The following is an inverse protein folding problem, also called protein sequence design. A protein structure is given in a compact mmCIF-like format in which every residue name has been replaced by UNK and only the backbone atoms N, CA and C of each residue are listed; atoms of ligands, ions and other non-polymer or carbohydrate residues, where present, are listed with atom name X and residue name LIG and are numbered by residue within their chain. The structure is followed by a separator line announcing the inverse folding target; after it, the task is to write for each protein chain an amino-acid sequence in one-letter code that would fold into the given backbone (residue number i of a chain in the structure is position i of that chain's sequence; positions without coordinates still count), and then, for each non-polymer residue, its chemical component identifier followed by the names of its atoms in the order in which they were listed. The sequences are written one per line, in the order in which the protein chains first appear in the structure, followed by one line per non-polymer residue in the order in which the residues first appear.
data_IF_246053710297
#
_entry.id   IF_246053710297
#
_cell.length_a   1.000
_cell.length_b   1.000
_cell.length_c   1.000
_cell.angle_alpha   90.00
_cell.angle_beta   90.00
_cell.angle_gamma   90.00
#
_symmetry.space_group_name_H-M   'P 1'
#
loop_
_entity.id
_entity.type
_entity.pdbx_description
1 polymer ?
#
# COMPACT_ATOMS: atom_id res chain seq x y z
N UNK A 1 17.76 -94.49 -3.72
CA UNK A 1 17.99 -93.82 -5.53
C UNK A 1 19.52 -93.45 -5.47
N UNK A 2 19.59 -94.14 -6.93
CA UNK A 2 20.63 -94.23 -7.50
C UNK A 2 21.44 -92.76 -7.20
N UNK A 3 23.21 -93.01 -7.23
CA UNK A 3 23.53 -91.53 -7.51
C UNK A 3 23.41 -91.16 -8.75
N UNK A 4 23.37 -91.53 -9.96
CA UNK A 4 23.07 -90.86 -11.09
C UNK A 4 22.15 -90.34 -11.34
N UNK A 5 20.97 -90.51 -10.62
CA UNK A 5 19.58 -90.06 -10.46
C UNK A 5 19.82 -88.67 -9.77
N UNK A 6 20.23 -88.69 -8.65
CA UNK A 6 20.68 -87.30 -7.88
C UNK A 6 21.69 -86.28 -8.52
N UNK A 7 22.77 -87.05 -9.35
CA UNK A 7 23.46 -85.98 -10.17
C UNK A 7 22.59 -85.30 -11.54
N UNK A 8 22.01 -85.84 -11.83
CA UNK A 8 20.88 -85.61 -13.07
C UNK A 8 19.47 -84.52 -12.41
N UNK A 9 19.32 -84.67 -11.24
CA UNK A 9 18.38 -83.53 -10.47
C UNK A 9 19.53 -82.42 -10.13
N UNK A 10 20.13 -82.70 -9.78
CA UNK A 10 21.51 -81.39 -9.73
C UNK A 10 21.35 -80.72 -10.54
N UNK A 11 21.95 -81.29 -11.92
CA UNK A 11 22.32 -80.90 -13.31
C UNK A 11 20.62 -79.95 -13.33
N UNK A 12 19.60 -80.32 -13.47
CA UNK A 12 18.10 -79.43 -13.80
C UNK A 12 18.09 -78.58 -12.85
N UNK A 13 18.15 -78.89 -11.39
CA UNK A 13 18.46 -77.54 -10.24
C UNK A 13 19.49 -76.62 -11.01
N UNK A 14 20.29 -77.12 -11.23
CA UNK A 14 21.86 -75.80 -11.87
C UNK A 14 21.21 -75.19 -12.70
N UNK A 15 20.38 -75.82 -14.07
CA UNK A 15 20.43 -75.04 -15.38
C UNK A 15 18.76 -74.52 -15.27
N UNK A 16 18.20 -74.66 -13.81
CA UNK A 16 17.14 -73.71 -14.17
C UNK A 16 17.33 -72.92 -13.00
N UNK A 17 18.33 -72.39 -11.88
CA UNK A 17 18.69 -71.04 -11.50
C UNK A 17 19.78 -70.45 -12.03
N UNK A 18 20.85 -71.05 -12.99
CA UNK A 18 21.33 -70.38 -14.23
C UNK A 18 20.81 -69.55 -15.34
N UNK A 19 19.58 -70.21 -15.79
CA UNK A 19 18.29 -69.55 -16.42
C UNK A 19 17.39 -68.22 -15.79
N UNK A 20 16.90 -68.71 -14.50
CA UNK A 20 16.32 -67.44 -14.11
C UNK A 20 17.25 -66.63 -13.14
N UNK A 21 18.55 -66.57 -13.08
CA UNK A 21 19.78 -66.03 -13.33
C UNK A 21 19.74 -64.73 -14.38
N UNK A 22 19.82 -65.67 -15.31
CA UNK A 22 19.94 -64.69 -16.56
C UNK A 22 18.67 -63.79 -16.57
N UNK A 23 17.65 -64.27 -16.66
CA UNK A 23 16.19 -63.65 -16.37
C UNK A 23 16.19 -62.55 -15.91
N UNK A 24 16.60 -62.26 -14.88
CA UNK A 24 16.36 -61.44 -13.83
C UNK A 24 18.07 -60.33 -13.78
N UNK A 25 19.28 -61.14 -14.67
CA UNK A 25 20.45 -60.01 -15.03
C UNK A 25 19.66 -59.25 -16.13
N UNK A 26 18.75 -60.15 -17.37
CA UNK A 26 17.94 -59.25 -18.43
C UNK A 26 16.89 -57.99 -17.88
N UNK A 27 17.68 -57.61 -16.62
CA UNK A 27 16.43 -56.11 -16.20
C UNK A 27 17.30 -55.41 -16.60
N UNK A 28 17.92 -54.84 -17.79
CA UNK A 28 18.33 -53.86 -17.79
C UNK A 28 17.57 -52.63 -18.48
N UNK A 29 16.08 -53.31 -18.69
CA UNK A 29 15.20 -51.99 -18.62
C UNK A 29 14.75 -51.41 -17.70
N UNK A 30 15.25 -52.22 -16.60
CA UNK A 30 15.09 -50.73 -14.85
C UNK A 30 16.05 -49.79 -15.40
N UNK A 31 17.18 -50.18 -15.02
CA UNK A 31 18.12 -49.08 -15.30
C UNK A 31 18.19 -48.30 -16.29
N UNK A 32 18.16 -48.60 -17.36
CA UNK A 32 17.54 -47.65 -18.72
C UNK A 32 16.58 -46.40 -17.97
N UNK A 33 15.67 -47.12 -17.43
CA UNK A 33 14.02 -46.15 -17.49
C UNK A 33 14.84 -44.98 -15.80
N UNK A 34 15.99 -45.66 -15.07
CA UNK A 34 16.48 -44.81 -14.04
C UNK A 34 17.11 -43.55 -14.92
N UNK A 35 17.76 -43.64 -15.58
CA UNK A 35 18.65 -43.09 -16.39
C UNK A 35 17.78 -42.07 -17.45
N UNK A 36 17.20 -42.45 -17.84
CA UNK A 36 15.55 -41.44 -18.46
C UNK A 36 14.96 -40.60 -17.40
N UNK A 37 14.24 -41.31 -16.32
CA UNK A 37 14.03 -40.27 -15.07
C UNK A 37 15.21 -39.14 -14.59
N UNK A 38 16.31 -40.03 -14.56
CA UNK A 38 17.23 -38.78 -14.15
C UNK A 38 17.71 -37.53 -14.77
N UNK A 39 17.85 -37.99 -15.77
CA UNK A 39 17.58 -36.90 -17.58
C UNK A 39 15.88 -35.81 -17.51
N UNK A 40 15.38 -36.95 -17.05
CA UNK A 40 14.09 -35.84 -16.79
C UNK A 40 14.12 -34.81 -15.86
N UNK A 41 14.62 -35.19 -14.03
CA UNK A 41 14.38 -34.55 -13.24
C UNK A 41 15.70 -33.35 -13.57
N UNK A 42 17.02 -33.52 -14.40
CA UNK A 42 17.93 -32.77 -14.68
C UNK A 42 17.20 -31.46 -15.46
N UNK A 43 16.38 -32.04 -16.66
CA UNK A 43 15.42 -31.23 -17.14
C UNK A 43 14.50 -30.28 -16.83
N UNK A 44 14.14 -30.69 -15.94
CA UNK A 44 12.93 -30.18 -14.99
C UNK A 44 13.54 -29.30 -13.84
N UNK A 45 14.71 -29.60 -13.38
CA UNK A 45 15.55 -28.08 -12.46
C UNK A 45 16.13 -27.26 -13.31
N UNK A 46 16.82 -27.74 -14.52
CA UNK A 46 17.01 -26.55 -15.57
C UNK A 46 16.04 -25.51 -15.80
N UNK A 47 14.30 -25.89 -16.17
CA UNK A 47 13.52 -25.35 -16.04
C UNK A 47 12.60 -24.17 -14.93
N UNK A 48 12.45 -25.19 -13.78
CA UNK A 48 12.42 -23.89 -12.61
C UNK A 48 13.30 -23.15 -12.33
N UNK A 49 14.54 -23.56 -12.80
CA UNK A 49 15.99 -22.06 -12.26
C UNK A 49 15.52 -21.08 -13.26
N UNK A 50 15.42 -21.28 -14.44
CA UNK A 50 14.84 -20.89 -15.93
C UNK A 50 13.73 -19.46 -15.14
N UNK A 51 12.80 -20.25 -14.67
CA UNK A 51 11.35 -19.72 -13.83
C UNK A 51 11.90 -18.78 -13.24
N UNK A 52 12.46 -19.05 -12.44
CA UNK A 52 12.63 -18.76 -10.94
C UNK A 52 13.37 -17.53 -11.43
N UNK A 53 14.45 -17.33 -12.47
CA UNK A 53 15.43 -16.15 -12.86
C UNK A 53 14.34 -15.17 -13.72
N UNK A 54 13.79 -15.44 -14.47
CA UNK A 54 12.66 -14.69 -15.27
C UNK A 54 11.74 -13.92 -14.16
N UNK A 55 11.02 -14.76 -13.33
CA UNK A 55 10.42 -14.00 -12.14
C UNK A 55 10.84 -13.37 -11.08
N UNK A 56 12.20 -13.45 -10.66
CA UNK A 56 12.60 -12.06 -10.01
C UNK A 56 12.85 -10.90 -11.07
N UNK A 57 13.44 -11.60 -11.82
CA UNK A 57 13.65 -10.07 -13.23
C UNK A 57 12.32 -9.36 -13.35
N UNK A 58 11.45 -10.12 -13.59
CA UNK A 58 10.12 -9.37 -13.23
C UNK A 58 9.37 -8.64 -12.48
N UNK A 59 10.12 -9.06 -11.28
CA UNK A 59 9.73 -8.68 -9.93
C UNK A 59 10.97 -7.46 -9.51
N UNK A 60 11.61 -7.29 -9.91
CA UNK A 60 12.66 -6.05 -9.83
C UNK A 60 11.81 -5.12 -11.13
N UNK A 61 11.57 -5.55 -12.36
CA UNK A 61 10.72 -4.65 -13.22
C UNK A 61 9.57 -3.93 -12.40
N UNK A 62 8.98 -4.76 -11.66
CA UNK A 62 7.23 -4.23 -10.87
C UNK A 62 8.07 -3.37 -10.09
N UNK A 63 9.15 -3.28 -9.14
CA UNK A 63 9.29 -2.90 -8.27
C UNK A 63 9.74 -1.58 -8.86
N UNK A 64 10.62 -1.33 -9.51
CA UNK A 64 10.94 0.05 -9.96
C UNK A 64 9.82 0.51 -10.65
N UNK A 65 8.62 -0.11 -11.09
CA UNK A 65 7.20 0.73 -11.74
C UNK A 65 6.75 1.16 -11.06
N UNK A 66 6.58 0.39 -9.53
CA UNK A 66 5.61 1.10 -8.29
C UNK A 66 6.55 1.81 -7.74
N UNK A 67 8.19 2.55 -7.47
CA UNK A 67 8.85 3.22 -7.46
C UNK A 67 8.28 4.20 -7.95
N UNK A 68 8.49 4.18 -9.50
CA UNK A 68 8.44 5.69 -10.42
C UNK A 68 6.88 5.97 -10.37
N UNK A 69 5.89 5.27 -10.14
CA UNK A 69 4.20 5.37 -10.25
C UNK A 69 3.93 6.46 -9.28
N UNK A 70 4.49 7.41 -7.93
CA UNK A 70 4.41 8.29 -7.39
C UNK A 70 5.11 9.46 -7.32
N UNK A 71 6.05 9.37 -8.35
CA UNK A 71 7.00 10.04 -9.34
C UNK A 71 6.69 10.94 -9.98
N UNK A 72 6.30 10.14 -11.33
CA UNK A 72 5.31 10.25 -12.26
C UNK A 72 3.84 11.16 -12.02
N UNK A 73 2.78 10.11 -10.70
CA UNK A 73 1.59 11.13 -10.70
C UNK A 73 1.99 12.38 -10.29
N UNK A 74 2.91 13.06 -9.10
CA UNK A 74 3.18 14.12 -9.24
C UNK A 74 3.23 14.75 -10.15
N UNK A 75 3.61 14.91 -10.90
CA UNK A 75 4.05 15.57 -12.22
C UNK A 75 2.39 15.92 -13.10
N UNK A 76 1.58 14.51 -12.96
CA UNK A 76 0.42 14.71 -13.71
C UNK A 76 -0.99 15.19 -13.48
N UNK A 77 -0.97 15.41 -11.84
CA UNK A 77 -1.94 15.79 -11.03
C UNK A 77 -2.28 17.03 -11.03
N UNK A 78 -0.85 17.63 -11.71
CA UNK A 78 -1.18 19.62 -12.39
C UNK A 78 -1.27 19.23 -13.59
N UNK A 79 -0.91 18.08 -14.48
CA UNK A 79 -0.73 18.55 -15.47
C UNK A 79 -1.71 17.74 -16.70
N UNK A 80 -2.29 16.77 -17.08
CA UNK A 80 -2.75 16.29 -17.65
C UNK A 80 -3.87 14.54 -17.32
N UNK A 81 -5.45 15.21 -17.51
CA UNK A 81 -6.44 14.42 -17.02
C UNK A 81 -6.89 14.46 -18.98
N UNK A 82 -7.05 12.97 -19.26
CA UNK A 82 -8.00 11.99 -20.39
C UNK A 82 -8.22 13.31 -21.78
N UNK A 83 -7.55 12.53 -22.51
CA UNK A 83 -7.93 13.15 -24.10
C UNK A 83 -9.48 12.82 -24.07
N UNK A 84 -10.57 12.81 -23.77
CA UNK A 84 -11.89 12.40 -23.90
C UNK A 84 -12.61 12.99 -23.03
N UNK A 85 -12.64 14.30 -22.38
CA UNK A 85 -13.36 15.05 -21.78
C UNK A 85 -13.61 16.61 -22.39
N UNK A 86 -14.44 16.94 -22.67
CA UNK A 86 -14.29 17.99 -23.21
C UNK A 86 -14.03 19.18 -23.16
N UNK A 87 -13.11 20.18 -23.92
CA UNK A 87 -12.21 20.65 -23.21
C UNK A 87 -12.86 22.26 -22.73
N UNK A 88 -13.65 22.84 -22.45
CA UNK A 88 -14.33 23.76 -21.80
C UNK A 88 -14.28 23.16 -20.17
N UNK A 89 -14.91 22.05 -19.91
CA UNK A 89 -14.97 21.50 -18.70
C UNK A 89 -13.12 21.23 -17.96
N UNK A 90 -12.53 21.23 -18.88
CA UNK A 90 -10.56 20.68 -18.27
C UNK A 90 -10.29 22.11 -18.07
N UNK A 91 -10.98 22.95 -18.44
CA UNK A 91 -10.27 24.11 -18.35
C UNK A 91 -11.22 24.90 -16.67
N UNK A 92 -12.31 24.94 -16.36
CA UNK A 92 -13.34 25.06 -15.78
C UNK A 92 -12.14 24.12 -14.58
N UNK A 93 -12.26 22.91 -14.63
CA UNK A 93 -11.76 22.08 -13.62
C UNK A 93 -9.78 22.86 -13.12
N UNK A 94 -8.81 22.89 -14.05
CA UNK A 94 -7.95 23.79 -13.76
C UNK A 94 -8.00 24.98 -12.96
N UNK A 95 -9.23 25.27 -13.35
CA UNK A 95 -9.23 26.95 -12.61
C UNK A 95 -9.59 26.79 -10.97
N UNK A 96 -10.28 25.86 -11.14
CA UNK A 96 -11.05 25.04 -9.57
C UNK A 96 -9.72 24.84 -8.71
N UNK A 97 -8.99 23.98 -9.29
CA UNK A 97 -8.18 23.24 -8.91
C UNK A 97 -6.66 23.95 -7.95
N UNK A 98 -6.72 25.04 -8.74
CA UNK A 98 -5.85 26.38 -8.41
C UNK A 98 -6.29 27.18 -6.76
N UNK A 99 -7.70 27.17 -6.80
CA UNK A 99 -8.47 26.99 -5.50
C UNK A 99 -8.16 26.48 -3.91
N UNK A 100 -7.74 25.52 -4.26
CA UNK A 100 -7.52 24.82 -3.22
C UNK A 100 -5.91 24.66 -2.71
N UNK A 101 -5.38 24.14 -1.41
CA UNK A 101 -6.38 24.19 -0.74
C UNK A 101 -6.95 25.57 -0.45
N UNK A 102 -7.97 25.34 0.11
CA UNK A 102 -8.75 26.79 1.46
C UNK A 102 -7.95 27.24 2.16
N UNK A 103 -7.43 28.29 1.81
CA UNK A 103 -6.48 28.93 2.51
C UNK A 103 -6.88 29.29 4.24
N UNK A 104 -8.03 30.21 4.19
CA UNK A 104 -8.54 31.16 5.08
C UNK A 104 -10.37 31.07 5.37
N UNK A 105 -11.31 31.43 6.27
CA UNK A 105 -12.20 30.77 6.82
C UNK A 105 -12.89 31.83 5.78
N UNK A 106 -12.99 33.14 5.02
CA UNK A 106 -13.32 33.93 4.03
C UNK A 106 -13.63 33.72 2.86
N UNK A 107 -12.17 32.96 2.83
CA UNK A 107 -12.30 31.72 1.37
C UNK A 107 -13.19 30.69 0.94
N UNK A 108 -13.63 30.19 2.12
CA UNK A 108 -14.35 29.34 2.11
C UNK A 108 -15.98 29.57 2.26
N UNK A 109 -16.25 30.99 2.66
CA UNK A 109 -17.67 31.54 2.76
C UNK A 109 -17.66 32.12 0.98
N UNK A 110 -16.56 32.68 0.50
CA UNK A 110 -16.65 32.94 -0.85
C UNK A 110 -16.83 31.87 -1.64
N UNK A 111 -16.29 30.62 -1.30
CA UNK A 111 -16.62 29.48 -1.74
C UNK A 111 -18.01 28.89 -1.49
N UNK A 112 -18.73 28.91 -0.81
CA UNK A 112 -20.04 28.64 -1.01
C UNK A 112 -20.77 29.18 -1.43
N UNK A 113 -20.65 30.57 -1.27
CA UNK A 113 -21.24 31.09 -2.16
C UNK A 113 -21.25 31.08 -3.36
N UNK A 114 -20.23 30.70 -4.02
CA UNK A 114 -19.70 30.40 -5.85
C UNK A 114 -20.81 29.69 -5.93
N UNK A 115 -20.65 28.43 -5.19
CA UNK A 115 -21.62 27.03 -5.72
C UNK A 115 -22.63 27.09 -6.03
N UNK A 116 -23.45 26.54 -7.24
CA UNK A 116 -24.32 26.75 -7.84
C UNK A 116 -24.76 25.04 -8.51
N UNK A 117 -25.44 24.41 -8.74
CA UNK A 117 -25.91 23.37 -9.83
C UNK A 117 -25.40 23.32 -10.64
N UNK A 118 -24.69 24.07 -11.66
CA UNK A 118 -23.92 24.27 -13.01
C UNK A 118 -22.47 24.26 -12.40
N UNK A 119 -21.84 24.51 -11.63
CA UNK A 119 -20.39 24.20 -10.61
C UNK A 119 -20.20 23.25 -10.47
N UNK A 120 -21.14 22.36 -9.18
CA UNK A 120 -21.09 21.40 -8.43
C UNK A 120 -20.32 20.06 -9.04
N UNK A 121 -20.89 19.52 -10.19
CA UNK A 121 -20.37 18.72 -10.92
C UNK A 121 -18.81 18.46 -11.12
N UNK A 122 -18.18 19.99 -11.33
CA UNK A 122 -16.85 19.99 -11.55
C UNK A 122 -16.31 19.94 -10.68
N UNK A 123 -16.84 20.87 -9.56
CA UNK A 123 -16.30 20.60 -8.19
C UNK A 123 -16.07 19.37 -7.30
N UNK A 124 -17.03 18.48 -7.54
CA UNK A 124 -17.02 17.29 -6.95
C UNK A 124 -16.35 16.34 -7.60
N UNK A 125 -15.93 16.59 -9.22
CA UNK A 125 -14.64 16.28 -9.23
C UNK A 125 -13.19 16.12 -8.88
N UNK A 126 -13.23 17.29 -8.90
CA UNK A 126 -11.89 17.89 -7.87
C UNK A 126 -11.74 17.10 -6.77
N UNK A 127 -12.63 17.09 -6.36
CA UNK A 127 -12.53 16.81 -4.65
C UNK A 127 -12.42 15.53 -4.59
N UNK A 128 -13.10 14.58 -5.42
CA UNK A 128 -12.82 13.20 -5.74
C UNK A 128 -11.33 12.83 -6.12
N UNK A 129 -10.82 13.53 -7.02
CA UNK A 129 -9.35 13.73 -7.38
C UNK A 129 -8.80 13.79 -6.06
N UNK A 130 -8.67 15.14 -5.37
CA UNK A 130 -7.56 15.57 -4.04
C UNK A 130 -8.08 14.29 -3.28
N UNK A 131 -9.22 13.78 -3.00
CA UNK A 131 -9.53 12.94 -1.65
C UNK A 131 -9.19 11.51 -2.22
N UNK A 132 -8.57 10.99 -3.18
CA UNK A 132 -8.85 9.49 -3.76
C UNK A 132 -7.45 8.83 -3.40
N UNK A 133 -7.64 7.70 -3.18
CA UNK A 133 -6.80 6.59 -2.51
C UNK A 133 -7.16 6.41 -0.86
N UNK A 134 -7.11 7.46 -0.21
CA UNK A 134 -7.22 7.23 1.26
C UNK A 134 -8.56 8.07 1.81
N UNK A 135 -9.66 8.63 0.63
CA UNK A 135 -10.77 8.94 1.35
C UNK A 135 -10.26 10.58 2.51
N UNK A 136 -11.41 10.85 2.86
CA UNK A 136 -11.58 12.47 3.51
C UNK A 136 -10.47 12.05 4.80
N UNK A 137 -10.37 10.99 5.65
CA UNK A 137 -9.94 11.17 6.45
C UNK A 137 -8.50 11.20 6.73
N UNK A 138 -7.20 11.11 5.43
CA UNK A 138 -5.95 11.40 5.44
C UNK A 138 -5.50 12.50 4.34
N UNK A 139 -6.98 12.85 3.64
CA UNK A 139 -6.56 13.99 2.56
C UNK A 139 -7.38 14.98 2.52
N UNK A 140 -8.42 15.34 4.22
CA UNK A 140 -8.90 16.30 3.97
C UNK A 140 -7.87 17.82 4.19
N UNK A 141 -6.61 17.81 4.40
CA UNK A 141 -5.25 18.89 4.21
C UNK A 141 -5.08 19.06 2.91
N UNK A 142 -5.49 17.97 2.19
CA UNK A 142 -5.28 18.49 0.40
C UNK A 142 -6.48 20.29 0.23
N UNK A 143 -7.46 19.42 0.77
CA UNK A 143 -9.16 20.54 0.50
C UNK A 143 -9.13 21.60 1.09
N UNK A 144 -8.80 21.43 2.39
CA UNK A 144 -8.41 22.49 3.39
C UNK A 144 -7.43 22.72 4.05
N UNK A 145 -7.08 23.73 4.23
CA UNK A 145 -5.63 24.31 4.92
C UNK A 145 -5.32 24.02 6.37
N UNK A 146 -4.15 23.34 6.93
CA UNK A 146 -3.94 23.22 8.20
C UNK A 146 -4.33 24.51 8.98
N UNK A 147 -4.73 26.06 8.55
CA UNK A 147 -5.79 27.15 9.28
C UNK A 147 -6.92 26.81 9.39
N UNK A 148 -7.67 26.77 8.08
CA UNK A 148 -9.01 26.44 8.38
C UNK A 148 -9.48 25.20 9.37
N UNK A 149 -8.35 24.02 8.87
CA UNK A 149 -9.25 23.17 10.01
C UNK A 149 -9.03 23.36 11.62
N UNK A 150 -7.82 23.98 12.02
CA UNK A 150 -7.61 24.31 13.37
C UNK A 150 -8.93 25.26 14.09
N UNK A 151 -9.56 26.43 13.07
CA UNK A 151 -10.71 27.09 13.41
C UNK A 151 -11.98 26.59 13.14
N UNK A 152 -11.98 25.31 12.51
CA UNK A 152 -13.02 24.71 12.25
C UNK A 152 -13.60 23.46 12.98
N UNK A 153 -14.48 23.24 13.62
CA UNK A 153 -15.43 21.38 13.92
C UNK A 153 -16.32 21.45 13.28
N UNK A 154 -17.14 20.44 12.69
CA UNK A 154 -18.19 20.03 12.66
C UNK A 154 -18.99 20.54 12.74
N UNK A 155 -19.71 19.90 14.23
CA UNK A 155 -20.55 20.73 15.08
C UNK A 155 -20.35 22.64 15.53
N UNK A 156 -19.33 22.60 15.39
CA UNK A 156 -18.95 24.34 15.93
C UNK A 156 -18.75 24.65 17.44
N UNK A 157 -18.16 23.60 18.35
CA UNK A 157 -17.88 23.67 19.90
C UNK A 157 -16.83 24.27 19.96
N UNK A 158 -16.88 24.91 20.89
CA UNK A 158 -15.94 25.53 21.82
C UNK A 158 -14.99 26.84 21.03
N UNK A 159 -15.94 27.75 21.03
CA UNK A 159 -15.64 29.00 19.36
C UNK A 159 -15.02 28.51 18.48
N UNK A 160 -14.86 27.21 17.90
CA UNK A 160 -14.90 26.92 16.88
C UNK A 160 -15.62 27.10 15.55
N UNK A 161 -15.67 27.60 14.20
CA UNK A 161 -16.76 27.60 13.64
C UNK A 161 -17.41 26.55 13.03
N UNK A 162 -18.69 26.28 12.51
CA UNK A 162 -18.93 24.96 12.22
C UNK A 162 -19.19 24.33 11.21
N UNK A 163 -18.30 23.90 10.50
CA UNK A 163 -18.33 23.57 9.21
C UNK A 163 -19.65 23.03 8.52
N UNK A 164 -20.32 21.99 9.13
CA UNK A 164 -22.07 22.03 9.11
C UNK A 164 -22.87 23.24 8.25
N UNK A 165 -22.11 24.75 8.80
CA UNK A 165 -22.78 26.01 8.29
C UNK A 165 -22.59 26.26 6.64
N UNK A 166 -21.60 25.34 6.24
CA UNK A 166 -21.33 25.20 4.70
C UNK A 166 -22.14 24.01 3.80
N UNK A 167 -23.26 24.03 3.73
CA UNK A 167 -24.06 23.01 3.40
C UNK A 167 -23.67 22.06 1.91
N UNK A 168 -23.07 22.65 0.69
CA UNK A 168 -23.24 22.84 0.06
C UNK A 168 -21.68 22.13 -0.55
N UNK A 169 -21.04 22.84 0.46
CA UNK A 169 -19.32 22.19 0.16
C UNK A 169 -19.15 20.61 1.08
N UNK A 170 -20.17 20.64 2.15
CA UNK A 170 -20.12 19.37 2.63
C UNK A 170 -20.58 17.93 2.37
N UNK A 171 -21.88 18.54 1.37
CA UNK A 171 -22.72 17.96 0.44
C UNK A 171 -21.49 17.81 -0.76
N UNK A 172 -20.98 18.72 -1.63
CA UNK A 172 -20.03 17.78 -2.30
C UNK A 172 -18.81 17.24 -2.30
N UNK A 173 -18.46 17.71 -0.72
CA UNK A 173 -17.55 16.23 -0.49
C UNK A 173 -18.23 15.12 -0.11
N UNK A 174 -19.60 15.07 0.65
CA UNK A 174 -20.00 13.81 0.68
C UNK A 174 -20.38 13.09 -0.58
N UNK A 175 -20.65 13.74 -1.76
CA UNK A 175 -20.65 13.03 -3.16
C UNK A 175 -19.03 12.55 -3.83
N UNK A 176 -18.24 13.33 -3.61
CA UNK A 176 -17.20 12.77 -4.21
C UNK A 176 -17.01 11.88 -3.09
N UNK A 177 -16.86 11.16 -2.14
CA UNK A 177 -16.44 10.38 -1.50
C UNK A 177 -17.48 9.11 -1.18
N UNK A 178 -18.83 9.70 -1.82
CA UNK A 178 -19.63 8.39 -1.86
C UNK A 178 -19.49 7.20 -2.66
N UNK A 179 -20.19 6.15 -1.78
CA UNK A 179 -19.64 4.44 -2.62
C UNK A 179 -21.09 3.90 -1.75
N UNK A 180 -21.57 2.93 -2.46
CA UNK A 180 -22.63 2.00 -1.80
C UNK A 180 -22.72 1.93 -1.00
N UNK A 181 -23.28 1.88 -0.02
CA UNK A 181 -23.57 1.39 2.05
C UNK A 181 -22.54 2.61 2.51
N UNK A 182 -22.52 3.72 1.98
CA UNK A 182 -21.98 4.79 2.77
C UNK A 182 -22.75 5.69 3.32
N UNK A 183 -23.15 5.69 4.53
CA UNK A 183 -24.19 6.85 5.18
C UNK A 183 -23.73 7.82 5.38
N UNK A 184 -24.48 8.73 5.14
CA UNK A 184 -23.96 10.17 6.16
C UNK A 184 -23.02 10.28 7.25
N UNK A 185 -23.95 9.47 8.04
CA UNK A 185 -23.72 9.64 9.50
C UNK A 185 -21.63 8.91 9.31
N UNK A 186 -21.88 8.14 9.13
CA UNK A 186 -20.30 7.20 8.66
C UNK A 186 -19.20 8.53 8.16
N UNK A 187 -19.59 9.66 7.12
CA UNK A 187 -18.72 10.13 6.55
C UNK A 187 -19.05 11.26 7.33
N UNK A 188 -19.64 11.88 8.31
CA UNK A 188 -19.77 12.84 9.73
C UNK A 188 -18.41 12.45 10.45
N UNK A 189 -18.34 10.76 10.69
CA UNK A 189 -17.25 10.37 11.71
C UNK A 189 -16.03 10.15 10.48
N UNK A 190 -15.76 10.02 9.47
CA UNK A 190 -14.63 10.08 9.00
C UNK A 190 -14.46 11.63 8.72
N UNK A 191 -14.70 12.58 8.55
CA UNK A 191 -14.93 14.31 8.63
C UNK A 191 -14.11 14.01 9.61
N UNK A 192 -14.75 14.09 10.65
CA UNK A 192 -14.33 14.05 12.22
C UNK A 192 -13.08 13.55 12.46
N UNK A 193 -13.00 12.45 12.22
CA UNK A 193 -11.37 11.62 12.33
C UNK A 193 -10.10 12.12 11.72
N UNK A 194 -10.83 12.76 9.95
CA UNK A 194 -9.72 13.91 9.14
C UNK A 194 -9.43 14.83 10.37
N UNK A 195 -9.76 15.69 10.51
CA UNK A 195 -9.91 17.28 10.99
C UNK A 195 -9.08 16.94 12.30
N UNK A 196 -9.58 15.61 13.27
CA UNK A 196 -8.59 15.07 14.41
C UNK A 196 -7.03 14.92 13.76
N UNK A 197 -6.93 13.93 13.19
CA UNK A 197 -5.85 13.11 12.24
C UNK A 197 -4.49 14.98 12.03
N UNK A 198 -5.13 15.74 11.35
CA UNK A 198 -4.43 16.67 11.04
C UNK A 198 -4.26 17.93 12.33
N UNK A 199 -5.49 17.92 13.46
CA UNK A 199 -4.47 18.98 14.08
C UNK A 199 -3.84 18.36 14.99
N UNK A 200 -3.89 16.79 15.49
CA UNK A 200 -2.96 15.96 16.59
C UNK A 200 -1.53 15.98 15.64
N UNK A 201 -1.76 16.21 14.38
CA UNK A 201 -0.07 16.70 13.96
C UNK A 201 0.61 17.39 13.83
N UNK A 202 -0.60 18.96 13.86
CA UNK A 202 0.25 20.32 13.99
C UNK A 202 0.30 20.27 15.42
N UNK A 203 -0.56 19.57 16.53
CA UNK A 203 0.18 19.56 18.04
C UNK A 203 1.39 18.56 17.92
N UNK A 204 1.73 17.75 17.67
CA UNK A 204 2.53 16.88 17.59
C UNK A 204 4.03 17.74 17.62
N UNK A 205 3.77 18.19 16.08
CA UNK A 205 4.75 19.14 15.74
C UNK A 205 5.15 20.39 16.50
N UNK A 206 3.84 21.14 17.27
CA UNK A 206 3.98 22.06 18.30
C UNK A 206 4.78 21.64 19.22
N UNK A 207 4.58 20.15 20.08
CA UNK A 207 5.06 20.40 20.85
C UNK A 207 6.41 19.82 20.94
N UNK A 208 7.25 19.16 19.57
CA UNK A 208 8.16 18.81 19.41
C UNK A 208 9.18 19.92 19.49
N UNK A 209 8.70 21.08 18.34
CA UNK A 209 9.36 22.34 18.54
C UNK A 209 9.78 23.09 19.88
N UNK A 210 8.69 23.05 20.77
CA UNK A 210 8.96 23.29 22.46
C UNK A 210 10.28 22.31 23.27
N UNK A 211 9.75 21.28 23.10
CA UNK A 211 10.91 19.92 23.40
C UNK A 211 12.28 20.22 23.29
N UNK A 212 12.84 20.36 21.53
CA UNK A 212 13.91 20.94 21.40
C UNK A 212 14.46 22.21 21.51
N UNK A 213 13.68 22.86 21.93
CA UNK A 213 14.46 24.71 22.54
C UNK A 213 14.95 24.50 23.66
N UNK A 214 16.62 24.95 24.24
CA UNK A 214 17.02 24.76 24.95
C UNK A 214 16.19 26.05 26.47
N UNK A 215 16.28 25.26 27.25
CA UNK A 215 15.39 26.27 28.45
C UNK A 215 16.54 27.14 28.54
N UNK A 216 16.16 28.13 27.98
CA UNK A 216 17.07 29.74 27.91
C UNK A 216 15.61 30.47 28.82
N UNK A 217 15.65 31.07 29.62
CA UNK A 217 15.19 31.90 30.94
C UNK A 217 14.08 31.22 31.43
N UNK A 218 13.97 30.02 32.65
CA UNK A 218 13.28 30.45 33.84
C UNK A 218 13.72 31.82 34.11
N UNK A 219 13.26 32.54 34.55
CA UNK A 219 12.87 33.91 35.74
C UNK A 219 11.26 34.32 35.54
N UNK A 220 10.37 33.93 36.54
CA UNK A 220 9.53 34.57 36.81
C UNK A 220 9.01 35.59 36.58
N UNK A 221 7.52 35.37 35.83
CA UNK A 221 6.19 35.72 36.70
C UNK A 221 5.01 35.22 36.73
N UNK A 222 4.05 36.08 37.44
CA UNK A 222 3.20 35.07 38.36
C UNK A 222 1.83 34.51 37.57
N UNK A 223 0.60 34.17 38.21
CA UNK A 223 -0.41 34.18 38.17
C UNK A 223 -0.80 33.63 36.68
N UNK A 224 -1.23 32.68 36.57
CA UNK A 224 -2.95 32.32 35.72
C UNK A 224 -3.48 30.84 35.74
N UNK A 225 -4.39 30.50 36.62
CA UNK A 225 -4.94 29.05 37.03
C UNK A 225 -5.46 28.61 35.26
N UNK A 226 -4.90 27.42 35.38
CA UNK A 226 -5.82 26.52 34.48
C UNK A 226 -5.79 25.12 35.10
N UNK A 227 -6.90 25.17 35.68
CA UNK A 227 -7.15 23.69 35.44
C UNK A 227 -6.52 22.59 34.95
N UNK A 228 -6.21 21.79 35.90
CA UNK A 228 -5.88 20.25 35.59
C UNK A 228 -6.81 19.54 36.34
N UNK A 229 -7.27 19.31 35.08
CA UNK A 229 -8.43 18.03 35.08
C UNK A 229 -8.88 17.26 34.10
N UNK A 230 -8.30 16.32 33.13
CA UNK A 230 -8.91 15.18 32.91
C UNK A 230 -8.02 14.41 31.66
N UNK A 231 -6.98 13.54 32.22
CA UNK A 231 -6.34 12.45 31.57
C UNK A 231 -6.97 11.62 30.88
N UNK A 232 -7.50 12.14 29.48
CA UNK A 232 -7.84 10.25 29.66
C UNK A 232 -6.63 9.41 28.64
N UNK A 233 -7.11 8.48 29.57
CA UNK A 233 -6.36 7.45 29.06
C UNK A 233 -6.05 7.25 27.94
N UNK A 234 -4.52 6.80 27.85
CA UNK A 234 -4.02 6.48 26.27
C UNK A 234 -3.93 4.70 25.95
N UNK A 235 -5.11 4.50 25.54
CA UNK A 235 -4.59 2.69 24.68
C UNK A 235 -4.23 3.25 23.34
N UNK A 236 -2.78 2.65 23.53
CA UNK A 236 -1.80 2.05 22.80
C UNK A 236 -2.38 1.24 21.73
N UNK A 237 -3.01 1.50 21.21
CA UNK A 237 -2.57 0.53 19.68
C UNK A 237 -1.45 0.45 18.93
N UNK A 238 -1.14 -0.87 19.50
CA UNK A 238 0.19 -1.25 19.19
C UNK A 238 -0.10 -1.93 17.77
N UNK A 239 0.13 -1.34 16.70
CA UNK A 239 0.75 -1.31 15.28
C UNK A 239 1.98 -2.23 14.96
N UNK A 240 2.18 -3.08 15.00
CA UNK A 240 3.44 -4.28 14.47
C UNK A 240 3.80 -4.22 13.15
N UNK A 241 4.69 -3.79 13.21
CA UNK A 241 5.24 -3.04 11.64
C UNK A 241 6.42 -3.99 12.16
N UNK A 242 6.69 -5.49 11.86
CA UNK A 242 7.85 -6.47 11.56
C UNK A 242 7.99 -6.19 10.05
N UNK A 243 8.94 -5.40 9.72
CA UNK A 243 9.85 -5.11 8.88
C UNK A 243 10.71 -5.96 9.26
N UNK A 244 11.01 -7.19 8.44
CA UNK A 244 12.10 -8.06 8.45
C UNK A 244 12.92 -7.78 7.28
N UNK A 245 13.90 -7.01 7.55
CA UNK A 245 15.37 -7.09 7.12
C UNK A 245 15.88 -8.28 6.73
N UNK A 246 15.92 -8.76 5.72
CA UNK A 246 16.59 -10.39 4.86
C UNK A 246 17.94 -9.25 4.74
N UNK A 247 19.11 -8.77 5.58
CA UNK A 247 20.31 -8.67 4.91
C UNK A 247 21.14 -10.14 3.82
N UNK A 248 21.18 -9.46 3.01
CA UNK A 248 21.48 -10.43 1.75
C UNK A 248 22.68 -10.70 1.57
N UNK A 249 23.90 -11.12 2.22
CA UNK A 249 25.24 -10.85 2.07
C UNK A 249 25.71 -11.39 0.61
N UNK A 250 26.63 -10.63 -0.28
CA UNK A 250 27.15 -10.75 -1.60
C UNK A 250 28.27 -11.53 -1.07
N UNK A 251 28.91 -12.71 -1.33
CA UNK A 251 30.06 -13.23 -1.18
C UNK A 251 30.24 -13.52 -2.84
N UNK A 252 31.44 -13.06 -3.64
CA UNK A 252 32.14 -12.75 -4.36
C UNK A 252 32.56 -14.32 -4.84
N UNK A 253 32.33 -14.37 -6.00
CA UNK A 253 32.86 -15.38 -6.72
C UNK A 253 33.05 -15.43 -8.00
N UNK A 254 34.48 -14.84 -8.33
CA UNK A 254 35.07 -15.15 -9.35
C UNK A 254 34.91 -15.66 -10.53
N UNK A 255 34.84 -15.20 -11.63
CA UNK A 255 35.68 -15.12 -12.58
C UNK A 255 36.24 -17.28 -13.54
N UNK A 256 35.25 -17.51 -14.26
CA UNK A 256 35.73 -18.09 -15.34
C UNK A 256 35.20 -18.02 -16.79
N UNK A 257 36.13 -17.06 -17.75
CA UNK A 257 35.68 -17.14 -19.30
C UNK A 257 35.53 -17.95 -20.09
N UNK A 258 34.43 -18.70 -20.73
CA UNK A 258 34.86 -19.75 -21.73
C UNK A 258 33.76 -19.66 -23.02
N UNK A 259 33.79 -18.97 -24.37
CA UNK A 259 33.30 -19.16 -25.42
C UNK A 259 32.20 -19.37 -25.66
#
# INVERSE_FOLDING_TARGET
MDLATKVEELIKLTTSLKQELEELRGKDGVNANLDELEKEMAGLKSEINELKYCLMKQNAKILALIHQLPRMRRKTVLGDVDANCPTEVQKKIQDYSKKFPIATIADLEEFEQSMNDNNTTEIVLILERLLFHKGVVRNIGSVLSTQVIMACNLDGMHGKQRLLKYTKFVDALFQAVYVEGYGLKSFHNDLRRGLKIVKNRVFKKRSERNTMKPRRNQLMDSDDEYDSNHCDEYEVDEDDSNQTESTIKIEDSQTICGD
#
